data_IF_242384071322
#
_entry.id   IF_242384071322
#
_cell.length_a   1.000
_cell.length_b   1.000
_cell.length_c   1.000
_cell.angle_alpha   90.00
_cell.angle_beta   90.00
_cell.angle_gamma   90.00
#
_symmetry.space_group_name_H-M   'P 1'
#
loop_
_entity.id
_entity.type
_entity.pdbx_description
1 polymer ?
#
# COMPACT_ATOMS: atom_id res chain seq x y z
N UNK A 1 1.24 8.86 14.63
CA UNK A 1 1.26 8.21 13.44
C UNK A 1 2.46 6.91 13.66
N UNK A 2 2.70 5.79 13.27
CA UNK A 2 3.27 4.55 13.70
C UNK A 2 4.81 5.43 13.09
N UNK A 3 5.92 5.12 14.10
CA UNK A 3 7.16 5.39 13.68
C UNK A 3 7.36 4.35 13.24
N UNK A 4 7.13 3.91 11.83
CA UNK A 4 8.16 2.35 10.96
C UNK A 4 9.31 2.56 10.91
N UNK A 5 10.10 3.74 11.00
CA UNK A 5 11.48 3.51 10.27
C UNK A 5 12.44 3.52 11.51
N UNK A 6 11.92 2.44 12.61
CA UNK A 6 12.60 2.21 13.33
C UNK A 6 12.94 0.26 13.01
N UNK A 7 12.25 -0.19 12.04
CA UNK A 7 12.22 -1.04 11.56
C UNK A 7 13.31 -1.63 10.42
N UNK A 8 13.84 -0.40 10.04
CA UNK A 8 14.68 -0.18 8.55
C UNK A 8 14.15 0.94 7.59
N UNK A 9 14.70 0.47 6.70
CA UNK A 9 14.46 1.34 5.21
C UNK A 9 12.55 1.39 5.04
N UNK A 10 12.08 2.70 4.70
CA UNK A 10 11.07 2.65 4.76
C UNK A 10 10.58 3.42 3.03
N UNK A 11 9.57 3.07 2.67
CA UNK A 11 8.84 3.70 1.87
C UNK A 11 7.98 4.73 1.76
N UNK A 12 7.87 5.70 1.57
CA UNK A 12 6.68 7.12 1.74
C UNK A 12 6.46 7.29 0.43
N UNK A 13 4.78 7.15 0.40
CA UNK A 13 4.16 7.87 -0.89
C UNK A 13 3.18 8.70 -0.69
N UNK A 14 3.72 9.73 -1.20
CA UNK A 14 2.63 10.95 -1.12
C UNK A 14 1.46 11.42 -2.03
N UNK A 15 0.54 11.67 -1.52
CA UNK A 15 -0.13 12.36 -2.56
C UNK A 15 -0.02 13.85 -3.36
N UNK A 16 0.68 13.81 -4.50
CA UNK A 16 0.87 15.08 -4.60
C UNK A 16 -0.26 16.34 -5.29
N UNK A 17 -1.33 16.01 -5.08
CA UNK A 17 -2.72 16.58 -5.14
C UNK A 17 -2.93 17.31 -3.74
N UNK A 18 -2.60 16.51 -3.19
CA UNK A 18 -3.21 17.14 -1.54
C UNK A 18 -1.53 16.91 -0.48
N UNK A 19 -1.06 18.21 -0.71
CA UNK A 19 0.35 18.03 -0.37
C UNK A 19 0.59 18.08 1.49
N UNK A 20 -0.69 18.58 1.66
CA UNK A 20 -1.15 18.60 3.51
C UNK A 20 -1.35 17.41 4.51
N UNK A 21 -1.89 16.75 3.34
CA UNK A 21 -2.04 15.00 3.77
C UNK A 21 -1.02 14.44 4.60
N UNK A 22 -1.16 13.51 5.18
CA UNK A 22 -0.64 12.49 6.11
C UNK A 22 -0.13 11.41 4.65
N UNK A 23 1.23 11.36 4.42
CA UNK A 23 1.23 10.18 3.78
C UNK A 23 1.48 8.66 4.26
N UNK A 24 1.25 7.75 3.31
CA UNK A 24 1.68 6.32 3.62
C UNK A 24 3.20 6.18 3.60
N UNK A 25 3.67 5.26 5.23
CA UNK A 25 4.35 4.90 5.01
C UNK A 25 4.19 3.53 5.29
N UNK A 26 5.52 2.47 4.58
CA UNK A 26 5.24 1.21 4.60
C UNK A 26 7.07 0.86 4.90
N UNK A 27 6.75 -0.27 5.73
CA UNK A 27 8.24 -0.70 5.60
C UNK A 27 8.17 -1.49 4.44
N UNK A 28 9.89 -2.08 4.46
CA UNK A 28 10.27 -3.20 3.20
C UNK A 28 9.19 -4.47 3.17
N UNK A 29 8.88 -5.36 4.40
CA UNK A 29 8.22 -6.12 4.41
C UNK A 29 6.87 -5.93 3.75
N UNK A 30 6.15 -4.62 4.14
CA UNK A 30 4.64 -4.14 3.39
C UNK A 30 4.77 -4.11 2.06
N UNK A 31 5.88 -3.28 1.85
CA UNK A 31 5.69 -3.02 0.59
C UNK A 31 5.95 -3.96 -0.05
N UNK A 32 6.81 -4.79 -0.22
CA UNK A 32 7.15 -6.15 -1.09
C UNK A 32 5.54 -7.28 -1.21
N UNK A 33 5.19 -6.89 -0.12
CA UNK A 33 3.80 -7.79 0.16
C UNK A 33 2.93 -7.27 -0.89
N UNK A 34 2.74 -6.14 -0.52
CA UNK A 34 1.95 -5.04 -1.66
C UNK A 34 2.00 -4.80 -3.14
N UNK A 35 3.74 -4.68 -3.52
CA UNK A 35 3.87 -5.24 -4.64
C UNK A 35 3.58 -6.83 -5.43
N UNK A 36 3.75 -7.41 -4.17
CA UNK A 36 2.99 -9.15 -4.93
C UNK A 36 1.36 -9.28 -4.72
N UNK A 37 1.01 -8.73 -4.15
CA UNK A 37 -0.51 -8.15 -4.35
C UNK A 37 -0.80 -7.82 -5.50
N UNK A 38 -0.54 -6.65 -5.65
CA UNK A 38 -0.25 -6.31 -7.47
C UNK A 38 -0.21 -7.40 -8.28
N UNK A 39 0.74 -7.62 -8.48
CA UNK A 39 1.42 -8.74 -9.47
C UNK A 39 0.60 -10.21 -9.09
N UNK A 40 -0.61 -10.50 -8.54
CA UNK A 40 -1.42 -11.69 -8.09
C UNK A 40 -2.85 -11.08 -9.01
N UNK A 41 -2.60 -9.71 -9.07
CA UNK A 41 -3.90 -9.12 -9.91
C UNK A 41 -5.56 -8.72 -8.49
N UNK A 42 -4.55 -8.95 -6.78
CA UNK A 42 -5.35 -8.83 -6.12
C UNK A 42 -6.35 -7.57 -5.86
N UNK A 43 -5.68 -6.72 -6.54
CA UNK A 43 -6.59 -5.24 -6.70
C UNK A 43 -7.37 -5.16 -8.26
N UNK A 44 -7.61 -6.12 -8.85
CA UNK A 44 -8.26 -5.86 -9.93
C UNK A 44 -9.62 -5.62 -10.07
N UNK A 45 -10.15 -4.87 -10.38
CA UNK A 45 -11.71 -4.33 -10.56
C UNK A 45 -12.86 -6.10 -10.59
N UNK A 46 -12.55 -6.53 -11.32
CA UNK A 46 -13.01 -7.51 -11.69
C UNK A 46 -12.91 -8.89 -10.41
N UNK A 47 -11.59 -9.00 -9.64
CA UNK A 47 -11.64 -9.95 -8.89
C UNK A 47 -12.25 -9.24 -7.87
N UNK A 48 -12.19 -8.17 -7.28
CA UNK A 48 -13.34 -7.48 -5.98
C UNK A 48 -14.34 -7.55 -6.45
N UNK A 49 -14.62 -6.84 -7.21
CA UNK A 49 -16.31 -7.35 -7.79
C UNK A 49 -16.67 -8.48 -7.33
N UNK A 50 -16.02 -9.85 -7.60
CA UNK A 50 -16.24 -11.32 -7.18
C UNK A 50 -16.46 -11.79 -5.91
N UNK A 51 -15.25 -10.97 -5.12
CA UNK A 51 -15.56 -10.69 -3.65
C UNK A 51 -16.17 -10.35 -3.15
N UNK A 52 -17.38 -8.99 -3.63
CA UNK A 52 -18.25 -8.66 -2.51
C UNK A 52 -19.28 -9.27 -2.97
N UNK A 53 -19.87 -9.51 -4.24
CA UNK A 53 -21.05 -10.21 -4.89
C UNK A 53 -21.05 -11.91 -4.26
N UNK A 54 -20.05 -12.53 -3.82
CA UNK A 54 -19.97 -14.52 -3.71
C UNK A 54 -20.65 -14.07 -1.87
#
# INVERSE_FOLDING_TARGET
>A
MENKSAEGEVFVVRDSKNPDAAPLVFTRAEWDAFVEGVKDGEFDAERLLSALIG
#
